data_IF_274636272585
#
_entry.id   IF_274636272585
#
_cell.length_a   1.000
_cell.length_b   1.000
_cell.length_c   1.000
_cell.angle_alpha   90.00
_cell.angle_beta   90.00
_cell.angle_gamma   90.00
#
_symmetry.space_group_name_H-M   'P 1'
#
loop_
_entity.id
_entity.type
_entity.pdbx_description
1 polymer ?
#
# COMPACT_ATOMS: atom_id res chain seq x y z
N UNK A 1 6.05 -2.16 -1.45
CA UNK A 1 6.47 -1.13 -0.92
C UNK A 1 8.45 -1.48 -0.61
N UNK A 2 8.84 -0.02 -0.49
CA UNK A 2 10.76 0.10 -0.93
C UNK A 2 11.02 0.53 0.83
N UNK A 3 11.37 -0.13 1.83
CA UNK A 3 11.94 0.54 3.00
C UNK A 3 13.00 1.45 3.02
N UNK A 4 12.85 2.66 3.77
CA UNK A 4 14.10 3.90 3.42
C UNK A 4 15.22 2.75 3.90
N UNK A 5 15.15 2.25 4.71
CA UNK A 5 16.32 1.03 5.09
C UNK A 5 15.91 0.13 5.71
N UNK A 6 17.40 -0.68 6.00
CA UNK A 6 17.28 -2.79 6.57
C UNK A 6 16.42 -2.71 7.81
N UNK A 7 16.06 -1.68 8.95
CA UNK A 7 15.24 -2.67 10.09
C UNK A 7 14.13 -3.19 9.96
N UNK A 8 14.19 -3.88 10.92
CA UNK A 8 12.57 -4.72 10.56
C UNK A 8 11.37 -4.39 10.98
N UNK A 9 10.63 -4.64 9.79
CA UNK A 9 9.39 -3.50 9.92
C UNK A 9 8.31 -4.86 9.08
N UNK A 10 7.09 -4.65 9.98
CA UNK A 10 5.99 -5.61 9.44
C UNK A 10 5.41 -4.11 8.12
N UNK A 11 5.00 -5.29 7.12
CA UNK A 11 4.58 -4.63 5.90
C UNK A 11 3.12 -4.19 5.84
N UNK A 12 2.59 -5.13 7.17
CA UNK A 12 1.38 -5.15 6.94
C UNK A 12 0.84 -3.32 7.52
N UNK A 13 1.65 -3.03 8.61
CA UNK A 13 1.39 -1.52 9.16
C UNK A 13 1.92 -0.59 8.04
N UNK A 14 2.78 -1.15 6.86
CA UNK A 14 2.88 0.08 6.01
C UNK A 14 1.52 0.15 5.16
N UNK A 15 1.20 -0.80 4.90
CA UNK A 15 -0.31 -1.47 4.33
C UNK A 15 -1.24 -0.64 4.80
N UNK A 16 -1.82 -0.65 5.67
CA UNK A 16 -2.59 0.09 6.75
C UNK A 16 -2.72 1.72 6.60
N UNK A 17 -1.30 1.96 7.09
CA UNK A 17 -1.22 3.56 6.82
C UNK A 17 -1.62 4.22 5.63
N UNK A 18 -1.09 3.54 4.24
CA UNK A 18 -1.59 3.19 3.13
C UNK A 18 -3.29 3.16 2.18
N UNK A 19 -3.68 2.14 2.77
CA UNK A 19 -5.05 2.15 2.14
C UNK A 19 -5.98 3.59 3.30
N UNK A 20 -5.37 3.97 4.41
CA UNK A 20 -6.64 4.75 4.96
C UNK A 20 -6.27 6.22 4.20
N UNK A 21 -5.30 6.32 3.77
CA UNK A 21 -4.70 7.53 3.07
C UNK A 21 -5.05 7.43 1.79
N UNK A 22 -5.46 6.56 1.39
CA UNK A 22 -5.78 6.44 -0.23
C UNK A 22 -7.58 6.78 0.09
N UNK A 23 -8.14 5.90 1.31
CA UNK A 23 -9.26 6.18 1.11
C UNK A 23 -10.06 8.01 1.60
N UNK A 24 -9.05 8.35 2.61
CA UNK A 24 -8.71 10.04 2.37
C UNK A 24 -8.32 10.55 1.65
N UNK A 25 -7.91 10.28 0.83
CA UNK A 25 -7.35 11.18 -0.97
C UNK A 25 -8.48 10.66 -1.18
N UNK A 26 -9.83 9.95 -1.80
CA UNK A 26 -10.82 9.93 -2.25
C UNK A 26 -10.25 8.71 -3.57
N UNK A 27 -9.05 7.79 -3.44
CA UNK A 27 -9.12 6.86 -4.62
C UNK A 27 -9.93 5.48 -4.50
N UNK A 28 -10.86 5.34 -3.20
CA UNK A 28 -12.28 4.65 -2.90
C UNK A 28 -12.74 5.18 -2.23
N UNK A 29 -14.08 4.83 -2.29
CA UNK A 29 -14.61 4.78 -0.95
C UNK A 29 -15.01 4.70 0.38
N UNK A 30 -14.61 3.20 0.09
CA UNK A 30 -14.19 2.32 1.33
C UNK A 30 -13.95 1.22 1.02
N UNK A 31 -12.39 0.90 2.38
CA UNK A 31 -12.04 -0.82 2.14
C UNK A 31 -12.90 -1.61 1.51
N UNK A 32 -14.15 -1.54 2.05
CA UNK A 32 -14.54 -3.26 1.73
C UNK A 32 -14.62 -2.95 -0.22
N UNK A 33 -14.64 -1.94 -0.81
CA UNK A 33 -14.28 -2.18 -2.00
C UNK A 33 -12.85 -2.84 -3.19
N UNK A 34 -11.73 -3.34 -1.59
CA UNK A 34 -10.77 -3.77 -2.06
C UNK A 34 -11.08 -5.55 -2.22
N UNK A 35 -11.48 -6.01 -3.11
CA UNK A 35 -11.72 -7.52 -3.20
C UNK A 35 -10.33 -8.47 -3.30
N UNK A 36 -9.42 -7.84 -3.67
CA UNK A 36 -8.40 -8.36 -3.99
C UNK A 36 -7.19 -7.46 -3.60
N UNK A 37 -6.30 -7.45 -2.73
CA UNK A 37 -5.05 -6.64 -1.80
C UNK A 37 -3.60 -7.76 -1.99
N UNK A 38 -2.49 -7.17 -2.82
CA UNK A 38 -1.30 -7.79 -2.94
C UNK A 38 -0.35 -6.67 -2.46
N UNK A 39 0.59 -7.70 -1.72
CA UNK A 39 1.67 -6.54 -1.27
C UNK A 39 2.96 -7.44 -1.17
N UNK A 40 3.97 -7.09 -1.70
CA UNK A 40 5.52 -7.18 -1.82
C UNK A 40 6.64 -5.99 -1.13
N UNK A 41 7.11 -6.74 -0.39
CA UNK A 41 8.48 -6.03 0.34
C UNK A 41 9.61 -6.01 -0.34
N UNK A 42 10.13 -5.20 -1.23
CA UNK A 42 11.22 -4.79 -2.18
C UNK A 42 12.46 -4.41 -0.99
N UNK A 43 13.54 -4.64 -1.64
CA UNK A 43 14.30 -3.99 -1.57
C UNK A 43 14.28 -2.22 -0.91
N UNK A 44 15.46 -2.05 0.30
CA UNK A 44 15.54 -0.61 0.82
C UNK A 44 15.88 0.82 -0.62
N UNK A 45 15.27 1.30 -0.35
CA UNK A 45 15.61 2.49 -1.29
C UNK A 45 15.58 3.89 -0.39
N UNK A 46 16.52 4.64 -0.37
CA UNK A 46 16.67 6.23 0.21
C UNK A 46 15.63 7.22 0.20
N UNK A 47 15.12 7.41 1.39
CA UNK A 47 13.73 8.16 1.63
C UNK A 47 12.90 7.34 1.68
N UNK A 48 13.07 6.15 1.37
CA UNK A 48 11.71 4.90 1.07
C UNK A 48 10.78 5.45 -0.08
N UNK A 49 10.00 4.26 -0.62
CA UNK A 49 8.79 4.56 -1.71
C UNK A 49 7.97 3.52 -1.61
N UNK A 50 7.01 3.67 -2.11
CA UNK A 50 5.06 2.69 -1.99
C UNK A 50 5.22 3.09 -4.04
N UNK A 51 5.25 2.16 -4.32
CA UNK A 51 4.16 2.36 -5.91
C UNK A 51 3.10 1.85 -5.50
N UNK A 52 1.58 1.88 -6.34
CA UNK A 52 0.52 1.64 -5.94
C UNK A 52 -0.04 1.55 -7.31
N UNK A 53 -0.49 0.08 -7.59
CA UNK A 53 -1.49 0.31 -9.07
C UNK A 53 -2.69 -0.02 -8.59
N UNK A 54 -3.69 0.73 -9.19
CA UNK A 54 -5.12 0.23 -8.67
C UNK A 54 -6.13 0.12 -9.91
N UNK A 55 -7.07 -0.92 -10.11
CA UNK A 55 -7.72 -1.60 -10.72
C UNK A 55 -9.45 -1.76 -10.75
N UNK A 56 -9.62 -1.53 -11.15
CA UNK A 56 -11.20 -2.00 -11.15
C UNK A 56 -11.36 -3.07 -11.46
N UNK A 57 -12.05 -4.07 -10.51
CA UNK A 57 -12.79 -5.15 -11.10
C UNK A 57 -13.65 -5.42 -11.97
N UNK A 58 -13.65 -5.98 -13.36
CA UNK A 58 -15.16 -6.30 -14.01
C UNK A 58 -16.25 -7.19 -12.98
N UNK A 59 -17.45 -6.15 -13.26
CA UNK A 59 -18.49 -6.67 -13.02
C UNK A 59 -18.87 -8.53 -12.92
#
# INVERSE_FOLDING_TARGET
MFPPDRRRRDIDNVQKALLDALQHGGAYLDDSQIVRLSIEKGLPVEGGKTIVQIRKVPE
#
